data_IF_956529023381
#
_entry.id   IF_956529023381
#
_cell.length_a   1.000
_cell.length_b   1.000
_cell.length_c   1.000
_cell.angle_alpha   90.00
_cell.angle_beta   90.00
_cell.angle_gamma   90.00
#
_symmetry.space_group_name_H-M   'P 1'
#
loop_
_entity.id
_entity.type
_entity.pdbx_description
1 polymer ?
#
# COMPACT_ATOMS: atom_id res chain seq x y z
N UNK A 1 -17.02 -6.44 14.64
CA UNK A 1 -15.56 -6.43 14.85
C UNK A 1 -14.85 -7.46 13.83
N UNK A 2 -15.25 -8.30 13.48
CA UNK A 2 -14.56 -9.53 12.51
C UNK A 2 -15.06 -8.75 10.90
N UNK A 3 -16.00 -8.46 10.51
CA UNK A 3 -15.94 -8.47 9.29
C UNK A 3 -15.19 -7.24 9.56
N UNK A 4 -14.94 -5.94 10.21
CA UNK A 4 -13.93 -4.73 9.55
C UNK A 4 -12.19 -5.41 9.70
N UNK A 5 -12.01 -6.39 10.73
CA UNK A 5 -10.78 -6.57 10.69
C UNK A 5 -11.08 -7.84 9.56
N UNK A 6 -11.44 -8.72 8.64
CA UNK A 6 -11.65 -9.06 7.46
C UNK A 6 -11.10 -8.11 6.30
N UNK A 7 -12.00 -7.20 6.26
CA UNK A 7 -11.52 -6.01 5.01
C UNK A 7 -10.55 -5.45 5.37
N UNK A 8 -9.41 -5.40 6.58
CA UNK A 8 -8.48 -5.05 7.14
C UNK A 8 -7.40 -6.09 6.43
N UNK A 9 -7.41 -6.82 6.97
CA UNK A 9 -6.41 -7.96 6.66
C UNK A 9 -6.47 -8.15 5.21
N UNK A 10 -7.76 -8.49 4.15
CA UNK A 10 -7.66 -7.93 2.92
C UNK A 10 -6.53 -6.83 2.42
N UNK A 11 -6.73 -5.72 3.06
CA UNK A 11 -6.11 -4.27 2.45
C UNK A 11 -4.83 -4.74 2.80
N UNK A 12 -4.60 -5.06 3.79
CA UNK A 12 -3.03 -5.12 4.28
C UNK A 12 -2.14 -5.94 3.43
N UNK A 13 -3.26 -7.31 3.65
CA UNK A 13 -2.49 -8.27 2.63
C UNK A 13 -1.86 -7.66 0.88
N UNK A 14 -2.97 -7.01 0.73
CA UNK A 14 -2.60 -6.18 -0.96
C UNK A 14 -1.68 -5.09 -1.15
N UNK A 15 -1.72 -4.45 -0.40
CA UNK A 15 -0.66 -3.52 0.37
C UNK A 15 0.34 -4.31 0.27
N UNK A 16 0.66 -5.45 1.41
CA UNK A 16 2.35 -5.99 1.36
C UNK A 16 2.50 -6.56 0.51
N UNK A 17 1.82 -7.62 -0.50
CA UNK A 17 2.13 -7.54 -1.78
C UNK A 17 2.96 -7.25 -2.65
N UNK A 18 2.08 -5.42 -2.81
CA UNK A 18 2.59 -4.02 -3.50
C UNK A 18 4.16 -3.83 -2.73
N UNK A 19 4.15 -4.20 -1.59
CA UNK A 19 5.39 -3.40 -1.37
C UNK A 19 6.69 -4.46 -1.98
N UNK A 20 6.36 -5.62 -1.28
CA UNK A 20 7.10 -6.44 -2.16
C UNK A 20 7.49 -6.50 -3.54
N UNK A 21 6.41 -6.53 -4.27
CA UNK A 21 6.14 -6.40 -5.62
C UNK A 21 7.12 -4.92 -6.19
N UNK A 22 6.85 -3.99 -5.50
CA UNK A 22 7.44 -2.50 -5.49
C UNK A 22 8.86 -2.23 -4.95
N UNK A 23 9.24 -3.21 -4.54
CA UNK A 23 11.00 -4.04 -4.31
C UNK A 23 11.18 -4.42 -5.24
N UNK A 24 10.99 -5.70 -5.87
CA UNK A 24 11.57 -6.18 -6.97
C UNK A 24 11.53 -4.91 -8.33
N UNK A 25 10.35 -4.28 -8.39
CA UNK A 25 10.18 -3.70 -9.53
C UNK A 25 11.57 -2.44 -9.84
N UNK A 26 11.62 -1.49 -8.17
CA UNK A 26 12.91 -1.12 -7.92
C UNK A 26 13.94 -1.53 -8.47
N UNK A 27 14.21 -2.94 -7.96
CA UNK A 27 15.93 -3.15 -7.96
C UNK A 27 16.13 -3.77 -9.38
N UNK A 28 14.58 -3.77 -10.48
CA UNK A 28 14.55 -4.31 -11.34
C UNK A 28 15.04 -3.22 -12.19
N UNK A 29 14.36 -2.02 -11.94
CA UNK A 29 14.58 -0.90 -12.74
C UNK A 29 16.64 -0.24 -11.96
N UNK A 30 16.58 -0.03 -11.16
CA UNK A 30 18.01 0.50 -10.70
C UNK A 30 19.21 -0.54 -11.26
N UNK A 31 19.23 -1.95 -11.91
CA UNK A 31 19.82 -2.87 -12.01
C UNK A 31 20.08 -2.57 -13.68
N UNK A 32 19.18 -1.46 -14.38
CA UNK A 32 19.23 -1.63 -15.76
C UNK A 32 20.39 -0.16 -15.91
N UNK A 33 20.83 0.80 -14.99
CA UNK A 33 22.33 1.50 -15.13
C UNK A 33 21.68 2.65 -15.85
N UNK A 34 20.43 2.61 -16.16
CA UNK A 34 19.85 3.96 -17.29
C UNK A 34 20.19 5.34 -16.13
N UNK A 35 20.65 6.39 -16.98
CA UNK A 35 20.40 7.69 -16.64
C UNK A 35 19.19 8.01 -16.50
N UNK A 36 19.22 9.14 -15.50
CA UNK A 36 17.76 9.20 -14.40
C UNK A 36 16.71 8.21 -13.98
N UNK A 37 17.31 6.93 -14.00
CA UNK A 37 16.37 5.70 -13.34
C UNK A 37 17.39 5.03 -12.13
N UNK A 38 16.01 4.84 -11.46
CA UNK A 38 14.58 5.25 -11.18
C UNK A 38 14.74 6.34 -10.89
N UNK A 39 13.97 7.22 -11.03
CA UNK A 39 13.24 8.71 -11.00
C UNK A 39 12.51 9.12 -9.57
N UNK A 40 12.49 10.07 -9.32
CA UNK A 40 11.75 9.87 -8.25
C UNK A 40 10.15 10.07 -8.02
N UNK A 41 9.60 9.66 -8.63
CA UNK A 41 7.96 9.46 -9.21
C UNK A 41 8.09 7.82 -9.17
N UNK A 42 9.10 7.41 -9.76
CA UNK A 42 9.27 5.73 -9.85
C UNK A 42 9.24 5.28 -8.20
N UNK A 43 10.27 5.89 -7.24
CA UNK A 43 10.56 5.72 -6.49
C UNK A 43 9.05 6.04 -5.06
N UNK A 44 8.15 6.90 -5.90
CA UNK A 44 7.25 7.55 -5.14
C UNK A 44 6.37 6.46 -5.25
N UNK A 45 5.99 5.90 -6.25
CA UNK A 45 5.39 5.01 -6.99
C UNK A 45 5.75 3.91 -6.23
N UNK A 46 6.40 3.12 -6.84
CA UNK A 46 6.80 1.68 -6.44
C UNK A 46 6.92 1.36 -4.59
N UNK A 47 7.78 2.40 -3.80
CA UNK A 47 8.13 1.96 -2.90
C UNK A 47 7.11 3.32 -1.61
N UNK A 48 7.78 4.15 -1.58
CA UNK A 48 6.98 5.45 -0.73
C UNK A 48 5.30 5.08 -0.34
N UNK A 49 4.32 5.27 -1.65
CA UNK A 49 3.06 5.25 -1.44
C UNK A 49 2.88 3.65 -1.23
N UNK A 50 3.09 2.58 -1.35
CA UNK A 50 3.08 1.41 -0.61
C UNK A 50 3.14 1.12 0.18
N UNK A 51 4.22 1.74 1.41
CA UNK A 51 5.07 1.33 2.35
C UNK A 51 3.82 2.11 3.45
N UNK A 52 3.89 3.74 2.80
CA UNK A 52 3.11 4.89 3.80
C UNK A 52 1.26 4.29 4.09
N UNK A 53 1.16 3.33 3.37
CA UNK A 53 -0.71 2.89 3.29
C UNK A 53 -0.56 1.58 4.07
N UNK A 54 0.25 0.91 3.80
CA UNK A 54 0.49 -0.73 4.71
C UNK A 54 0.79 -0.48 6.03
N UNK A 55 1.75 0.33 6.76
CA UNK A 55 1.96 1.12 7.86
C UNK A 55 0.43 1.72 8.32
N UNK A 56 0.31 2.71 7.49
CA UNK A 56 -0.59 3.30 8.11
C UNK A 56 -2.31 2.21 8.33
N UNK A 57 -2.46 1.11 7.89
CA UNK A 57 -3.28 0.17 7.56
C UNK A 57 -2.88 -0.87 9.71
N UNK A 58 -1.70 -0.88 9.32
CA UNK A 58 -0.88 -1.47 10.46
C UNK A 58 -1.41 -0.61 11.53
N UNK A 59 -0.64 0.23 11.61
CA UNK A 59 -1.28 1.10 12.65
C UNK A 59 -2.43 1.17 13.04
N UNK A 60 -3.56 1.84 12.30
CA UNK A 60 -4.84 1.98 12.32
C UNK A 60 -5.59 0.44 13.47
N UNK A 61 -5.12 -0.80 12.61
CA UNK A 61 -5.46 -2.26 13.40
C UNK A 61 -5.06 -2.45 14.35
N UNK A 62 -3.41 -2.01 14.84
CA UNK A 62 -3.40 -1.98 15.77
C UNK A 62 -3.79 -1.19 17.25
N UNK A 63 -4.06 0.22 16.93
CA UNK A 63 -5.07 1.19 17.72
C UNK A 63 -6.49 0.53 17.57
N UNK A 64 -6.99 -0.02 16.88
CA UNK A 64 -8.85 0.05 16.69
C UNK A 64 -8.80 -1.17 17.59
N UNK A 65 -8.06 -2.41 17.77
CA UNK A 65 -8.20 -3.79 18.51
C UNK A 65 -7.73 -3.10 19.86
N UNK A 66 -6.95 -2.26 20.64
CA UNK A 66 -6.48 -2.09 21.76
C UNK A 66 -7.76 -0.58 22.28
N UNK A 67 -8.59 0.22 21.12
CA UNK A 67 -9.47 0.75 21.33
C UNK A 67 -10.47 0.76 20.33
N UNK A 68 -11.48 0.01 21.15
CA UNK A 68 -12.49 -0.11 20.05
C UNK A 68 -13.29 0.82 19.32
N UNK A 69 -13.19 1.68 20.18
CA UNK A 69 -13.86 3.52 19.54
C UNK A 69 -13.20 3.96 17.72
N UNK A 70 -11.96 3.03 17.70
CA UNK A 70 -11.54 3.56 16.30
C UNK A 70 -12.11 2.84 15.47
N UNK A 71 -12.71 1.48 15.60
CA UNK A 71 -13.21 0.65 14.20
C UNK A 71 -13.98 1.29 13.43
N UNK A 72 -14.51 2.01 13.10
CA UNK A 72 -14.97 3.08 12.17
C UNK A 72 -13.92 3.81 11.25
N UNK A 73 -12.76 4.64 11.84
CA UNK A 73 -11.54 4.53 11.31
C UNK A 73 -11.14 3.57 10.52
N UNK A 74 -10.82 2.64 10.95
CA UNK A 74 -10.25 1.11 10.57
C UNK A 74 -10.87 0.80 8.85
N UNK A 75 -12.61 1.03 9.27
CA UNK A 75 -13.11 -0.27 8.08
C UNK A 75 -13.09 1.55 7.00
N UNK A 76 -13.37 2.71 7.52
CA UNK A 76 -12.88 4.13 6.53
C UNK A 76 -11.50 3.99 5.80
N UNK A 77 -10.48 3.53 6.24
CA UNK A 77 -9.35 3.29 6.24
C UNK A 77 -9.05 2.36 5.16
N UNK A 78 -9.67 1.05 5.47
CA UNK A 78 -9.35 0.07 4.84
C UNK A 78 -10.29 0.09 3.19
N UNK A 79 -11.34 0.25 3.32
CA UNK A 79 -12.30 0.82 2.22
C UNK A 79 -11.90 1.77 1.41
N UNK A 80 -11.35 2.79 2.01
CA UNK A 80 -10.57 3.72 1.17
C UNK A 80 -9.31 3.16 0.33
N UNK A 81 -8.62 2.41 0.72
CA UNK A 81 -7.52 2.45 -0.05
C UNK A 81 -8.16 1.06 -0.52
N UNK A 82 -8.51 0.22 -0.61
CA UNK A 82 -9.13 -0.93 -1.30
C UNK A 82 -9.95 -0.29 -2.81
N UNK A 83 -10.49 1.27 -2.38
CA UNK A 83 -11.28 2.10 -3.41
C UNK A 83 -10.06 2.65 -4.10
N UNK A 84 -9.43 3.23 -3.63
CA UNK A 84 -7.71 3.67 -4.10
C UNK A 84 -6.86 2.66 -5.17
N UNK A 85 -6.65 1.79 -4.55
CA UNK A 85 -6.01 0.32 -4.89
C UNK A 85 -5.82 0.33 -6.71
N UNK A 86 -7.54 0.16 -7.14
CA UNK A 86 -7.87 0.28 -8.57
C UNK A 86 -6.80 1.37 -9.13
N UNK A 87 -7.15 2.37 -9.22
CA UNK A 87 -6.83 3.67 -10.14
C UNK A 87 -5.08 3.54 -9.81
N UNK A 88 -4.52 3.15 -8.31
CA UNK A 88 -2.75 3.10 -8.26
C UNK A 88 -2.44 2.32 -8.86
N UNK A 89 -3.32 0.47 -9.52
CA UNK A 89 -2.71 -0.43 -10.55
C UNK A 89 -2.77 -0.18 -11.58
N UNK A 90 -3.51 1.10 -12.34
CA UNK A 90 -3.93 0.92 -13.19
C UNK A 90 -2.30 2.25 -13.71
N UNK A 91 -1.65 3.05 -12.57
CA UNK A 91 -1.06 3.68 -12.90
C UNK A 91 0.47 2.83 -12.64
N UNK A 92 0.40 1.96 -12.15
CA UNK A 92 1.53 1.27 -11.13
C UNK A 92 1.66 0.45 -12.77
N UNK A 93 1.15 -0.56 -13.05
CA UNK A 93 1.13 -1.55 -14.55
C UNK A 93 1.25 -0.74 -15.92
N UNK A 94 0.92 0.60 -15.57
CA UNK A 94 1.40 1.68 -17.60
C UNK A 94 2.68 1.86 -17.16
N UNK A 95 3.61 1.63 -16.21
CA UNK A 95 5.20 1.90 -16.48
C UNK A 95 5.26 2.96 -16.68
N UNK A 96 6.68 3.51 -16.22
CA UNK A 96 7.28 4.95 -16.56
C UNK A 96 6.90 5.24 -17.73
#
# INVERSE_FOLDING_TARGET
MTAINSIAAAALSLWGLLVIAGVEAYRSIASQHVAGYPNAGQIKLYLVMPISIFLLLLLTIVVANKFRRAAPALLLLSAASLFGLMPYLMVWGGGV
#
